data_IF_537337106525
#
_entry.id   IF_537337106525
#
_cell.length_a   1.000
_cell.length_b   1.000
_cell.length_c   1.000
_cell.angle_alpha   90.00
_cell.angle_beta   90.00
_cell.angle_gamma   90.00
#
_symmetry.space_group_name_H-M   'P 1'
#
loop_
_entity.id
_entity.type
_entity.pdbx_description
1 polymer ?
#
# COMPACT_ATOMS: atom_id res chain seq x y z
N UNK A 1 13.50 -7.90 8.13
CA UNK A 1 12.37 -8.46 8.91
C UNK A 1 11.90 -8.06 10.35
N UNK A 2 12.39 -6.68 10.49
CA UNK A 2 11.73 -6.18 11.88
C UNK A 2 10.03 -5.29 12.25
N UNK A 3 9.53 -5.48 11.31
CA UNK A 3 8.04 -4.71 11.34
C UNK A 3 7.05 -6.02 11.47
N UNK A 4 6.90 -6.66 10.86
CA UNK A 4 6.47 -8.41 11.04
C UNK A 4 6.59 -8.84 12.57
N UNK A 5 7.99 -8.90 12.96
CA UNK A 5 8.22 -9.56 14.26
C UNK A 5 8.07 -8.59 15.56
N UNK A 6 7.92 -7.04 15.31
CA UNK A 6 7.33 -6.05 16.46
C UNK A 6 5.83 -5.99 16.46
N UNK A 7 4.94 -6.01 15.18
CA UNK A 7 3.63 -5.93 14.89
C UNK A 7 2.91 -7.10 15.88
N UNK A 8 3.76 -8.50 15.70
CA UNK A 8 3.20 -10.05 16.40
C UNK A 8 3.72 -9.41 17.58
N UNK A 9 4.84 -9.13 18.11
CA UNK A 9 5.28 -9.23 19.61
C UNK A 9 4.33 -8.49 20.35
N UNK A 10 3.76 -6.91 19.91
CA UNK A 10 3.09 -6.00 19.80
C UNK A 10 1.62 -6.84 19.99
N UNK A 11 1.29 -7.87 18.91
CA UNK A 11 -0.24 -8.47 19.33
C UNK A 11 -0.26 -8.90 20.55
N UNK A 12 0.94 -10.22 20.60
CA UNK A 12 0.94 -11.02 21.84
C UNK A 12 1.15 -10.68 23.15
N UNK A 13 1.10 -8.82 23.52
CA UNK A 13 0.99 -8.51 24.85
C UNK A 13 -0.41 -7.92 24.97
N UNK A 14 -0.79 -7.23 23.80
CA UNK A 14 -2.34 -7.25 23.53
C UNK A 14 -2.82 -7.83 23.93
N UNK A 15 -3.32 -9.32 23.17
CA UNK A 15 -3.99 -10.58 24.14
C UNK A 15 -3.47 -10.68 25.16
N UNK A 16 -2.07 -11.25 25.54
CA UNK A 16 -2.13 -11.63 27.01
C UNK A 16 -2.56 -11.00 27.84
N UNK A 17 -2.46 -9.41 27.79
CA UNK A 17 -3.50 -8.35 28.37
C UNK A 17 -4.61 -8.17 28.83
N UNK A 18 -5.48 -8.58 27.50
CA UNK A 18 -7.21 -8.68 27.35
C UNK A 18 -7.58 -9.92 28.11
N UNK A 19 -6.55 -10.86 27.88
CA UNK A 19 -7.28 -12.90 28.71
C UNK A 19 -6.87 -12.34 30.22
N UNK A 20 -6.45 -11.41 30.85
CA UNK A 20 -6.00 -11.58 31.81
C UNK A 20 -5.13 -12.66 32.70
N UNK A 21 -3.90 -12.67 31.57
CA UNK A 21 -2.86 -12.89 31.48
C UNK A 21 -3.00 -14.84 31.81
N UNK A 22 -4.58 -14.95 30.90
CA UNK A 22 -4.63 -16.44 30.97
C UNK A 22 -4.14 -17.09 29.88
N UNK A 23 -3.75 -16.17 29.04
CA UNK A 23 -2.78 -17.13 27.49
C UNK A 23 -1.74 -15.87 27.27
N UNK A 24 -0.87 -16.38 27.19
CA UNK A 24 0.64 -15.24 26.87
C UNK A 24 1.42 -16.41 25.67
N UNK A 25 1.08 -16.29 24.92
CA UNK A 25 1.17 -16.90 23.47
C UNK A 25 2.98 -15.69 22.75
N UNK A 26 3.85 -16.49 22.28
CA UNK A 26 4.96 -15.97 22.34
C UNK A 26 4.85 -16.57 20.82
N UNK A 27 6.44 -15.45 19.87
CA UNK A 27 6.02 -15.74 18.72
C UNK A 27 7.03 -17.71 18.41
N UNK A 28 7.07 -18.77 17.59
CA UNK A 28 7.22 -19.61 17.72
C UNK A 28 8.15 -20.12 16.53
N UNK A 29 7.88 -19.56 15.71
CA UNK A 29 8.41 -19.61 14.16
C UNK A 29 8.71 -18.61 13.31
N UNK A 30 9.93 -18.19 12.98
CA UNK A 30 10.41 -16.57 12.14
C UNK A 30 10.83 -17.52 10.97
N UNK A 31 9.93 -17.40 9.76
CA UNK A 31 10.54 -18.20 8.51
C UNK A 31 11.39 -17.34 7.82
N UNK A 32 11.89 -17.25 7.51
CA UNK A 32 13.58 -16.15 6.56
C UNK A 32 12.31 -15.54 5.51
N UNK A 33 12.25 -14.88 4.73
CA UNK A 33 11.85 -13.96 3.57
C UNK A 33 12.91 -14.06 2.49
N UNK A 34 14.06 -15.33 3.10
CA UNK A 34 15.08 -15.48 1.79
C UNK A 34 14.64 -16.81 0.71
N UNK A 35 13.75 -17.52 1.91
CA UNK A 35 13.11 -18.80 1.51
C UNK A 35 12.04 -18.63 1.19
N UNK A 36 11.38 -19.93 0.56
CA UNK A 36 10.14 -20.67 0.40
C UNK A 36 9.39 -20.34 1.78
N UNK A 37 8.90 -19.28 1.69
CA UNK A 37 7.40 -18.67 2.87
C UNK A 37 6.21 -18.88 2.68
N UNK A 38 5.37 -19.79 2.85
CA UNK A 38 3.75 -19.59 2.86
C UNK A 38 2.90 -18.37 3.16
N UNK A 39 4.13 -17.35 3.98
CA UNK A 39 3.58 -15.55 4.15
C UNK A 39 3.60 -14.60 3.32
N UNK A 40 4.70 -15.15 2.11
CA UNK A 40 4.96 -14.26 1.57
C UNK A 40 4.75 -14.61 -0.16
N UNK A 41 4.47 -13.64 -0.96
CA UNK A 41 4.20 -14.13 -2.84
C UNK A 41 5.38 -13.55 -3.69
N UNK A 42 6.65 -14.49 -3.21
CA UNK A 42 7.67 -14.06 -4.08
C UNK A 42 8.11 -15.09 -5.49
N UNK A 43 6.67 -15.75 -6.31
CA UNK A 43 6.91 -16.36 -7.35
C UNK A 43 7.67 -15.24 -8.05
N UNK A 44 8.83 -15.73 -8.98
CA UNK A 44 9.26 -14.64 -10.08
C UNK A 44 8.48 -14.66 -11.36
N UNK A 45 7.91 -16.03 -11.46
CA UNK A 45 6.54 -15.46 -12.75
C UNK A 45 5.21 -15.22 -12.34
N UNK A 46 5.35 -14.52 -11.28
CA UNK A 46 4.02 -13.61 -10.50
C UNK A 46 3.85 -11.90 -11.77
N UNK A 47 2.60 -11.92 -12.31
CA UNK A 47 2.01 -10.79 -12.33
C UNK A 47 2.97 -9.56 -11.25
N UNK A 48 2.74 -8.43 -11.64
CA UNK A 48 3.39 -7.47 -10.66
C UNK A 48 2.57 -6.19 -10.72
N UNK A 49 0.97 -6.60 -11.80
CA UNK A 49 0.16 -5.29 -11.80
C UNK A 49 0.65 -4.07 -12.27
N UNK A 50 2.06 -4.41 -12.66
CA UNK A 50 2.30 -2.53 -12.91
C UNK A 50 1.58 -1.58 -14.40
N UNK A 51 1.59 -2.65 -15.38
CA UNK A 51 0.76 -2.16 -16.11
C UNK A 51 -0.58 -1.81 -16.06
N UNK A 52 -1.47 -2.32 -15.49
CA UNK A 52 -2.66 -1.49 -14.82
C UNK A 52 -3.08 -0.75 -14.29
N UNK A 53 -1.81 -0.63 -13.17
CA UNK A 53 -1.48 0.79 -12.15
C UNK A 53 -1.50 2.06 -12.86
N UNK A 54 -0.64 1.53 -13.75
CA UNK A 54 0.37 2.61 -15.10
C UNK A 54 -1.10 3.64 -15.91
N UNK A 55 -1.90 2.32 -16.32
CA UNK A 55 -3.04 2.75 -17.31
C UNK A 55 -4.07 3.73 -16.00
N UNK A 56 -4.06 3.42 -14.73
CA UNK A 56 -4.85 3.81 -14.02
C UNK A 56 -4.61 5.32 -13.46
N UNK A 57 -3.20 5.30 -13.03
CA UNK A 57 -2.43 6.65 -12.90
C UNK A 57 -2.58 7.39 -14.36
N UNK A 58 -2.51 7.79 -15.43
CA UNK A 58 -2.21 7.87 -16.39
C UNK A 58 -4.04 8.78 -16.90
N UNK A 59 -4.92 8.56 -16.15
CA UNK A 59 -6.84 8.83 -15.86
C UNK A 59 -6.58 9.68 -14.53
N UNK A 60 -6.31 9.44 -14.01
CA UNK A 60 -6.10 10.40 -12.32
C UNK A 60 -5.46 10.76 -12.56
N UNK A 61 -4.04 10.87 -12.64
CA UNK A 61 -2.91 11.47 -12.24
C UNK A 61 -2.90 13.10 -12.82
N UNK A 62 -3.01 13.08 -14.48
CA UNK A 62 -2.72 14.37 -15.15
C UNK A 62 -3.54 15.70 -14.87
N UNK A 63 -4.87 15.69 -14.74
CA UNK A 63 -5.74 16.49 -14.27
C UNK A 63 -5.64 16.89 -12.74
N UNK A 64 -4.81 16.09 -11.81
CA UNK A 64 -4.67 17.07 -10.62
C UNK A 64 -2.85 17.23 -10.91
N UNK A 65 -1.92 16.77 -11.47
CA UNK A 65 -0.81 17.25 -11.70
C UNK A 65 -0.94 18.79 -12.41
N UNK A 66 -2.08 19.17 -13.10
CA UNK A 66 -2.32 20.27 -13.62
C UNK A 66 -2.71 21.35 -12.81
N UNK A 67 -3.54 20.77 -11.87
CA UNK A 67 -4.00 21.61 -10.66
C UNK A 67 -3.02 22.04 -9.91
N UNK A 68 -2.13 21.38 -9.26
CA UNK A 68 -0.84 21.41 -8.16
C UNK A 68 0.24 21.87 -9.48
N UNK A 69 0.41 22.32 -10.64
CA UNK A 69 1.84 22.78 -11.08
C UNK A 69 0.68 24.43 -11.11
N UNK A 70 -0.46 24.52 -11.33
CA UNK A 70 -0.78 25.87 -11.36
C UNK A 70 -1.31 26.47 -10.18
N UNK A 71 -1.15 26.11 -9.30
CA UNK A 71 -0.95 26.24 -7.45
C UNK A 71 0.76 26.66 -7.07
N UNK A 72 1.30 26.10 -7.87
CA UNK A 72 2.48 25.86 -7.30
C UNK A 72 3.76 26.06 -8.86
N UNK A 73 3.63 27.62 -9.58
CA UNK A 73 4.43 27.79 -10.48
C UNK A 73 5.70 27.25 -10.13
N UNK A 74 6.71 26.41 -11.04
CA UNK A 74 7.41 25.78 -11.44
C UNK A 74 8.07 24.53 -10.66
N UNK A 75 7.06 23.91 -9.95
CA UNK A 75 6.58 22.47 -9.60
C UNK A 75 7.32 21.46 -10.41
N UNK A 76 6.23 21.69 -11.68
CA UNK A 76 6.96 20.96 -13.05
C UNK A 76 6.54 18.87 -12.44
N UNK A 77 5.13 19.07 -11.51
CA UNK A 77 5.02 17.65 -11.08
C UNK A 77 4.56 16.83 -12.00
N UNK A 78 4.95 15.64 -12.69
CA UNK A 78 4.22 14.90 -13.31
C UNK A 78 3.35 13.51 -12.19
N UNK A 79 2.61 13.10 -13.20
CA UNK A 79 1.64 12.05 -12.40
C UNK A 79 2.01 10.57 -11.34
N UNK A 80 3.34 10.42 -11.70
CA UNK A 80 4.26 9.84 -10.93
C UNK A 80 4.70 10.72 -9.50
N UNK A 81 4.66 11.63 -9.80
CA UNK A 81 4.72 12.72 -8.48
C UNK A 81 3.81 13.09 -7.65
N UNK A 82 2.50 12.88 -8.61
CA UNK A 82 1.09 13.27 -8.16
C UNK A 82 0.91 11.88 -6.80
N UNK A 83 0.79 10.53 -7.33
CA UNK A 83 0.67 9.51 -6.82
C UNK A 83 1.65 9.25 -5.01
N UNK A 84 3.28 9.93 -5.46
CA UNK A 84 3.68 10.44 -4.17
C UNK A 84 3.74 11.40 -3.42
N UNK A 85 3.18 12.15 -3.76
CA UNK A 85 2.43 13.13 -2.74
C UNK A 85 1.16 12.82 -2.11
N UNK A 86 0.38 12.05 -2.88
CA UNK A 86 -0.93 11.88 -2.37
C UNK A 86 -0.57 10.59 -1.11
N UNK A 87 0.55 9.71 -0.96
CA UNK A 87 1.07 8.83 -0.13
C UNK A 87 1.28 9.55 1.24
N UNK A 88 1.98 10.84 0.56
CA UNK A 88 2.48 11.65 1.86
C UNK A 88 1.17 11.34 2.52
N UNK A 89 0.17 11.99 2.91
CA UNK A 89 -0.99 12.14 3.33
C UNK A 89 -1.36 11.30 4.04
N UNK A 90 -1.13 9.61 4.08
CA UNK A 90 -1.16 8.41 5.31
C UNK A 90 0.06 8.53 6.16
N UNK A 91 0.99 8.73 4.96
CA UNK A 91 2.57 8.42 6.22
C UNK A 91 2.60 9.29 7.04
N UNK A 92 2.58 10.57 6.93
CA UNK A 92 2.37 12.03 7.85
C UNK A 92 1.59 11.61 8.71
N UNK A 93 0.30 11.29 8.46
CA UNK A 93 -1.10 11.55 9.46
C UNK A 93 -0.85 10.13 10.47
N UNK A 94 0.02 9.01 10.08
CA UNK A 94 0.29 8.09 11.10
C UNK A 94 1.70 8.41 11.74
N UNK A 95 2.92 9.09 11.08
CA UNK A 95 3.78 9.40 11.82
C UNK A 95 3.70 10.81 12.96
N UNK A 96 2.59 12.02 13.09
CA UNK A 96 1.79 12.68 13.72
C UNK A 96 1.14 12.74 14.61
N UNK A 97 -0.20 11.19 14.36
CA UNK A 97 -1.11 10.91 14.74
C UNK A 97 -2.32 11.52 14.73
N UNK A 98 -1.99 12.57 13.78
CA UNK A 98 -2.89 13.58 13.45
C UNK A 98 -3.48 13.77 11.79
N UNK A 99 -4.28 13.98 11.30
CA UNK A 99 -4.89 14.04 9.82
C UNK A 99 -3.49 15.13 9.57
N UNK A 100 -3.13 14.75 8.41
CA UNK A 100 -1.37 15.51 8.04
C UNK A 100 -2.33 16.60 7.13
N UNK A 101 -2.64 17.94 7.72
CA UNK A 101 -2.44 19.52 7.69
C UNK A 101 -1.94 20.18 6.17
N UNK A 102 -1.44 19.63 5.71
CA UNK A 102 -0.44 19.91 4.48
C UNK A 102 -0.91 19.03 3.20
N UNK A 103 -0.35 17.85 3.30
CA UNK A 103 -0.58 16.86 2.02
C UNK A 103 -2.16 16.15 1.55
N UNK A 104 -2.92 16.43 3.41
CA UNK A 104 -4.19 15.75 2.91
C UNK A 104 -5.27 16.52 2.34
N UNK A 105 -4.97 17.91 2.68
CA UNK A 105 -5.50 19.02 2.14
C UNK A 105 -5.50 19.95 0.77
N UNK A 106 -4.24 19.20 -0.12
CA UNK A 106 -4.15 19.17 -1.28
C UNK A 106 -4.91 18.75 -2.64
N UNK A 107 -5.75 17.55 -1.88
CA UNK A 107 -6.77 16.50 -2.62
C UNK A 107 -8.26 16.90 -2.14
N UNK A 108 -9.03 16.80 -3.30
CA UNK A 108 -9.91 16.14 -2.75
C UNK A 108 -10.69 15.29 -2.37
N UNK A 109 -12.16 14.76 -1.53
CA UNK A 109 -12.81 13.27 -1.73
C UNK A 109 -12.18 12.50 -2.95
N UNK A 110 -12.42 13.06 -4.31
CA UNK A 110 -12.52 12.41 -5.50
C UNK A 110 -11.18 12.15 -5.84
N UNK A 111 -10.09 12.83 -5.83
CA UNK A 111 -8.96 12.23 -5.90
C UNK A 111 -8.26 11.35 -5.34
N UNK A 112 -8.80 11.05 -3.61
CA UNK A 112 -8.27 10.28 -2.91
C UNK A 112 -9.28 8.79 -3.29
N UNK A 113 -10.87 9.25 -3.68
CA UNK A 113 -11.13 7.99 -4.41
C UNK A 113 -10.81 7.23 -5.54
N UNK A 114 -9.66 8.00 -6.43
CA UNK A 114 -8.75 7.55 -7.23
C UNK A 114 -8.04 7.13 -6.87
N UNK A 115 -6.57 7.13 -5.84
CA UNK A 115 -5.94 7.11 -5.48
C UNK A 115 -6.26 5.63 -4.85
N UNK A 116 -7.01 6.00 -4.30
CA UNK A 116 -7.60 4.06 -3.12
C UNK A 116 -7.85 2.94 -4.21
N UNK A 117 -8.39 3.40 -5.25
CA UNK A 117 -8.67 2.57 -6.52
C UNK A 117 -7.68 2.03 -7.07
N UNK A 118 -6.42 2.84 -7.28
CA UNK A 118 -4.96 2.51 -7.85
C UNK A 118 -4.46 1.48 -6.85
N UNK A 119 -4.71 1.16 -5.27
CA UNK A 119 -4.26 0.22 -4.55
C UNK A 119 -4.98 -1.05 -4.67
N UNK A 120 -6.42 -0.83 -5.09
CA UNK A 120 -7.30 -1.93 -5.46
C UNK A 120 -7.05 -2.71 -7.15
N UNK A 121 -6.31 -1.47 -7.84
CA UNK A 121 -5.84 -2.04 -9.13
C UNK A 121 -4.69 -2.67 -8.93
N UNK A 122 -3.82 -2.61 -8.65
CA UNK A 122 -2.50 -3.37 -7.27
C UNK A 122 -2.77 -4.30 -6.63
N UNK A 123 -3.94 -4.37 -5.87
CA UNK A 123 -4.27 -5.51 -5.29
C UNK A 123 -4.65 -6.66 -6.18
N UNK A 124 -5.54 -6.18 -6.87
CA UNK A 124 -6.12 -7.33 -7.74
C UNK A 124 -5.45 -8.38 -9.11
N UNK A 125 -4.37 -7.61 -9.79
CA UNK A 125 -3.73 -7.66 -10.48
C UNK A 125 -2.34 -8.31 -9.43
N UNK A 126 -1.76 -7.49 -8.53
CA UNK A 126 -0.80 -8.97 -8.25
C UNK A 126 -0.70 -9.60 -7.61
N UNK A 127 -2.03 -9.82 -6.37
CA UNK A 127 -2.55 -10.78 -5.45
C UNK A 127 -3.78 -11.66 -5.52
N UNK A 128 -4.82 -10.91 -6.48
CA UNK A 128 -6.00 -11.31 -6.59
C UNK A 128 -6.20 -12.36 -7.32
N UNK A 129 -7.62 -12.26 -8.43
CA UNK A 129 -8.24 -13.59 -8.80
C UNK A 129 -7.46 -13.22 -10.46
N UNK A 130 -7.00 -12.20 -11.07
CA UNK A 130 -6.53 -11.86 -11.95
C UNK A 130 -5.05 -12.04 -12.08
N UNK A 131 -4.11 -12.35 -11.16
CA UNK A 131 -2.69 -12.85 -11.10
C UNK A 131 -2.73 -14.05 -11.91
N UNK A 132 -1.62 -14.28 -12.82
CA UNK A 132 -1.32 -14.53 -14.26
C UNK A 132 -1.13 -16.77 -14.27
N UNK A 133 -1.18 -16.88 -12.63
CA UNK A 133 -1.32 -18.28 -12.15
C UNK A 133 -2.24 -19.08 -12.57
N UNK A 134 -3.44 -18.17 -12.66
CA UNK A 134 -5.04 -19.17 -13.09
C UNK A 134 -4.99 -19.27 -14.40
N UNK A 135 -4.29 -18.87 -15.00
CA UNK A 135 -4.64 -18.32 -16.91
C UNK A 135 -3.72 -19.08 -17.45
N UNK A 136 -2.69 -19.18 -17.01
CA UNK A 136 -1.42 -19.27 -18.03
C UNK A 136 -1.68 -21.55 -17.75
N UNK A 137 -2.21 -22.07 -16.95
CA UNK A 137 -2.47 -23.54 -16.73
C UNK A 137 -3.62 -23.95 -17.69
N UNK A 138 -4.69 -23.54 -18.45
CA UNK A 138 -5.30 -24.24 -19.15
C UNK A 138 -5.27 -23.66 -21.06
N UNK A 139 -3.50 -24.29 -21.10
CA UNK A 139 -3.48 -25.17 -22.62
C UNK A 139 -2.80 -26.17 -22.38
#
# INVERSE_FOLDING_TARGET
>A
MPRVMATAGNWTVGFSAASHQRYNPNINVVISESRNSTLQNDCPNAGEGSAEMGEWLSIFGPLIAARLNKAAPGADLNEVDIFNVMAMCPFETVETENTSPLFCRLFTDDDFRAFEYDGDVEKYYKTGLVFDMIWTRID
#
